data_IF_857907615878
#
_entry.id   IF_857907615878
#
_cell.length_a   1.000
_cell.length_b   1.000
_cell.length_c   1.000
_cell.angle_alpha   90.00
_cell.angle_beta   90.00
_cell.angle_gamma   90.00
#
_symmetry.space_group_name_H-M   'P 1'
#
loop_
_entity.id
_entity.type
_entity.pdbx_description
1 polymer ?
#
# COMPACT_ATOMS: atom_id res chain seq x y z
N UNK A 1 7.71 16.04 13.94
CA UNK A 1 8.13 15.92 12.22
C UNK A 1 8.71 14.51 12.01
N UNK A 2 9.80 14.51 12.71
CA UNK A 2 10.61 13.53 12.42
C UNK A 2 10.13 12.18 12.10
N UNK A 3 8.81 11.61 13.04
CA UNK A 3 8.01 10.79 12.82
C UNK A 3 7.68 10.36 11.47
N UNK A 4 6.82 11.63 10.54
CA UNK A 4 6.33 11.52 9.50
C UNK A 4 7.01 11.27 8.63
N UNK A 5 8.45 11.60 8.21
CA UNK A 5 8.96 11.78 7.49
C UNK A 5 9.76 10.17 7.21
N UNK A 6 9.82 9.69 8.66
CA UNK A 6 10.67 8.24 8.29
C UNK A 6 9.65 7.13 8.07
N UNK A 7 8.15 7.10 8.47
CA UNK A 7 7.21 6.39 7.89
C UNK A 7 6.30 6.63 6.36
N UNK A 8 6.25 7.78 6.16
CA UNK A 8 5.75 8.10 4.99
C UNK A 8 6.57 8.48 3.74
N UNK A 9 7.71 8.19 3.98
CA UNK A 9 8.71 8.30 2.66
C UNK A 9 8.92 7.09 2.37
N UNK A 10 8.61 6.19 2.75
CA UNK A 10 9.32 4.85 1.93
C UNK A 10 7.70 4.74 1.31
N UNK A 11 6.63 4.52 1.62
CA UNK A 11 5.28 4.64 1.26
C UNK A 11 5.48 5.91 -0.60
N UNK A 12 5.90 6.73 0.23
CA UNK A 12 5.69 7.87 -1.10
C UNK A 12 6.93 8.00 -2.42
N UNK A 13 7.90 6.71 -1.84
CA UNK A 13 9.08 6.65 -2.77
C UNK A 13 8.58 5.45 -3.51
N UNK A 14 7.99 4.74 -3.10
CA UNK A 14 7.55 3.13 -3.53
C UNK A 14 6.27 3.85 -4.62
N UNK A 15 5.68 4.71 -4.17
CA UNK A 15 4.45 5.22 -5.66
C UNK A 15 5.03 5.90 -6.30
N UNK A 16 6.34 6.74 -6.43
CA UNK A 16 6.84 7.27 -7.43
C UNK A 16 7.65 6.68 -8.11
N UNK A 17 8.14 5.74 -7.42
CA UNK A 17 9.01 4.09 -8.63
C UNK A 17 7.84 3.42 -9.04
N UNK A 18 6.91 3.17 -8.46
CA UNK A 18 5.95 2.57 -9.32
C UNK A 18 5.03 3.14 -10.80
N UNK A 19 4.95 4.91 -10.06
CA UNK A 19 4.03 5.69 -11.21
C UNK A 19 5.29 5.99 -12.32
N UNK A 20 6.35 5.78 -12.11
CA UNK A 20 7.77 6.55 -13.02
C UNK A 20 7.22 5.29 -14.07
N UNK A 21 7.97 3.46 -13.38
CA UNK A 21 8.03 2.43 -13.84
C UNK A 21 6.44 2.23 -14.52
N UNK A 22 5.69 2.07 -14.05
CA UNK A 22 4.26 2.17 -15.17
C UNK A 22 3.72 3.23 -16.18
N UNK A 23 4.47 4.34 -16.39
CA UNK A 23 4.46 5.42 -17.20
C UNK A 23 4.92 4.66 -18.04
N UNK A 24 6.57 4.62 -17.99
CA UNK A 24 7.78 4.51 -18.87
C UNK A 24 7.39 3.01 -19.32
N UNK A 25 7.18 1.84 -18.72
CA UNK A 25 6.57 1.02 -19.15
C UNK A 25 5.01 0.34 -20.12
N UNK A 26 4.25 1.84 -19.92
CA UNK A 26 3.33 1.49 -21.01
C UNK A 26 3.46 0.78 -22.60
N UNK A 27 4.13 1.24 -23.19
CA UNK A 27 4.03 0.80 -24.72
C UNK A 27 3.97 -1.23 -24.12
N UNK A 28 5.33 -1.43 -23.33
CA UNK A 28 5.57 -2.62 -22.89
C UNK A 28 4.22 -3.55 -22.33
N UNK A 29 3.64 -2.93 -21.15
CA UNK A 29 1.75 -2.98 -20.79
C UNK A 29 1.33 -3.47 -21.78
N UNK A 30 0.74 -2.41 -22.44
CA UNK A 30 0.01 -2.52 -23.95
C UNK A 30 0.09 -3.79 -24.59
N UNK A 31 1.57 -3.89 -25.38
CA UNK A 31 1.98 -5.04 -26.03
C UNK A 31 1.38 -6.64 -24.96
N UNK A 32 1.26 -6.63 -23.64
CA UNK A 32 0.98 -8.04 -22.97
C UNK A 32 -0.29 -7.63 -22.02
N UNK A 33 -1.14 -6.92 -23.36
CA UNK A 33 -2.39 -6.98 -23.02
C UNK A 33 -2.73 -6.62 -20.91
N UNK A 34 -1.56 -5.80 -20.80
CA UNK A 34 -1.59 -5.05 -19.02
C UNK A 34 -2.16 -3.74 -19.21
N UNK A 35 -3.53 -3.66 -18.58
CA UNK A 35 -4.23 -2.06 -18.54
C UNK A 35 -3.17 -1.53 -17.18
N UNK A 36 -2.58 -0.29 -18.06
CA UNK A 36 -1.89 0.81 -17.34
C UNK A 36 -2.81 1.36 -16.30
N UNK A 37 -4.00 2.08 -16.19
CA UNK A 37 -4.83 2.74 -15.49
C UNK A 37 -5.29 1.75 -14.24
N UNK A 38 -5.70 0.28 -14.43
CA UNK A 38 -5.80 -0.50 -13.38
C UNK A 38 -4.43 -0.57 -12.23
N UNK A 39 -3.22 -0.20 -12.99
CA UNK A 39 -1.89 -0.40 -12.04
C UNK A 39 -1.81 0.95 -11.78
N UNK A 40 -2.13 2.09 -11.97
CA UNK A 40 -2.26 3.41 -11.55
C UNK A 40 -3.16 3.88 -10.60
N UNK A 41 -4.50 3.48 -10.59
CA UNK A 41 -5.38 3.41 -9.86
C UNK A 41 -5.13 2.18 -8.15
N UNK A 42 -4.45 1.40 -8.62
CA UNK A 42 -4.40 0.36 -7.22
C UNK A 42 -2.75 1.28 -6.95
N UNK A 43 -1.74 1.55 -7.64
CA UNK A 43 -1.09 2.55 -6.50
C UNK A 43 -1.34 3.75 -6.08
N UNK A 44 -2.48 4.51 -6.69
CA UNK A 44 -3.38 5.55 -5.79
C UNK A 44 -3.77 5.04 -4.31
N UNK A 45 -4.69 3.92 -4.79
CA UNK A 45 -5.20 3.09 -3.49
C UNK A 45 -3.98 2.80 -2.21
N UNK A 46 -3.02 2.48 -3.04
CA UNK A 46 -1.79 2.15 -1.79
C UNK A 46 -1.70 3.12 -0.74
N UNK A 47 -1.04 4.23 -2.01
CA UNK A 47 -0.79 5.62 -1.30
C UNK A 47 -1.90 6.17 -0.26
N UNK A 48 -3.93 5.90 -0.39
CA UNK A 48 -3.86 6.58 0.02
C UNK A 48 -4.50 5.73 1.51
N UNK A 49 -4.26 4.29 1.21
CA UNK A 49 -4.37 3.57 2.79
C UNK A 49 -3.03 3.36 3.55
N UNK A 50 -2.07 3.72 2.87
CA UNK A 50 -0.50 3.88 3.38
C UNK A 50 -0.81 5.07 4.53
N UNK A 51 -1.32 6.18 3.81
CA UNK A 51 -1.49 7.84 5.13
C UNK A 51 -2.48 7.55 5.82
N UNK A 52 -4.11 6.58 5.19
CA UNK A 52 -4.95 6.87 6.76
C UNK A 52 -4.10 5.53 7.42
N UNK A 53 -3.55 4.58 7.33
CA UNK A 53 -2.86 3.41 8.23
C UNK A 53 -1.88 4.36 9.03
N UNK A 54 -0.81 4.92 8.37
CA UNK A 54 0.02 6.00 9.31
C UNK A 54 -0.80 7.06 9.69
N UNK A 55 -2.13 7.65 10.31
CA UNK A 55 -2.43 8.85 11.33
C UNK A 55 -3.24 7.37 12.53
N UNK A 56 -3.23 6.16 11.92
CA UNK A 56 -4.09 5.42 13.20
C UNK A 56 -2.66 4.71 14.07
N UNK A 57 -1.72 4.23 13.17
CA UNK A 57 -0.25 4.06 13.79
C UNK A 57 0.53 5.20 14.89
N UNK A 58 0.39 6.28 14.66
CA UNK A 58 0.94 7.94 14.87
C UNK A 58 -0.25 7.94 15.93
N UNK A 59 -1.44 7.87 16.01
CA UNK A 59 -2.27 8.00 17.17
C UNK A 59 -1.38 7.40 18.36
N UNK A 60 -1.20 5.89 17.72
CA UNK A 60 -1.12 4.43 18.69
C UNK A 60 0.57 5.01 19.29
N UNK A 61 1.31 5.14 18.81
CA UNK A 61 2.34 5.53 19.26
C UNK A 61 2.72 6.30 19.95
N UNK A 62 1.49 7.34 20.35
CA UNK A 62 1.44 7.92 21.61
C UNK A 62 1.42 7.84 22.80
N UNK A 63 0.19 6.43 22.62
CA UNK A 63 0.35 5.89 23.92
C UNK A 63 1.33 5.63 24.78
N UNK A 64 1.33 5.26 25.97
CA UNK A 64 2.53 4.56 26.78
C UNK A 64 2.01 3.06 27.04
N UNK A 65 1.14 2.93 26.48
CA UNK A 65 0.39 1.06 26.33
C UNK A 65 1.08 0.42 25.20
N UNK A 66 2.35 -0.43 25.33
CA UNK A 66 2.93 -1.23 23.80
C UNK A 66 1.91 -1.91 23.07
N UNK A 67 1.00 -2.40 24.00
CA UNK A 67 -0.33 -3.41 23.51
C UNK A 67 -1.14 -2.13 22.07
N UNK A 68 -1.65 -0.92 22.78
CA UNK A 68 -2.09 -0.50 21.93
C UNK A 68 -1.59 -0.21 20.31
N UNK A 69 0.35 0.33 20.20
CA UNK A 69 0.74 0.05 19.11
C UNK A 69 0.45 -1.15 18.24
N UNK A 70 1.12 -2.24 19.00
CA UNK A 70 0.73 -3.73 18.55
C UNK A 70 -0.79 -4.02 17.31
N UNK A 71 -1.93 -3.54 18.49
CA UNK A 71 -3.13 -3.17 17.57
C UNK A 71 -3.32 -2.48 16.66
N UNK A 72 -2.90 -1.18 16.85
CA UNK A 72 -2.61 -0.55 15.59
C UNK A 72 -1.96 -0.82 14.30
N UNK A 73 -1.35 -1.81 14.29
CA UNK A 73 -0.22 -2.37 13.57
C UNK A 73 -1.27 -3.61 12.78
N UNK A 74 -2.03 -4.58 13.86
CA UNK A 74 -2.95 -5.19 13.50
C UNK A 74 -4.07 -4.76 12.39
N UNK A 75 -4.85 -3.85 13.33
CA UNK A 75 -5.79 -3.41 12.17
C UNK A 75 -5.52 -2.24 10.91
N UNK A 76 -4.28 -1.69 11.21
CA UNK A 76 -3.65 -1.34 9.59
C UNK A 76 -3.53 -2.31 8.81
N UNK A 77 -3.09 -3.86 9.17
CA UNK A 77 -3.03 -4.39 8.13
C UNK A 77 -4.37 -5.09 7.27
N UNK A 78 -5.32 -5.32 8.26
CA UNK A 78 -6.62 -6.27 8.15
C UNK A 78 -7.15 -4.61 7.57
N UNK A 79 -7.04 -3.32 7.43
CA UNK A 79 -7.73 -2.48 6.58
C UNK A 79 -7.53 -2.52 4.99
N UNK A 80 -5.67 -2.89 5.38
CA UNK A 80 -5.52 -2.72 4.04
C UNK A 80 -5.81 -3.57 2.83
N UNK A 81 -5.60 -4.69 3.72
CA UNK A 81 -6.53 -6.22 3.19
C UNK A 81 -7.47 -6.38 2.74
N UNK A 82 -8.94 -5.80 3.21
CA UNK A 82 -10.03 -5.88 3.51
C UNK A 82 -9.97 -5.06 1.80
N UNK A 83 -9.49 -3.65 2.08
CA UNK A 83 -9.91 -2.58 1.16
C UNK A 83 -9.06 -3.17 -0.25
N UNK A 84 -8.24 -3.88 0.19
CA UNK A 84 -7.63 -4.62 -1.68
C UNK A 84 -8.61 -5.28 -2.22
N UNK A 85 -9.26 -6.35 -1.25
CA UNK A 85 -9.85 -7.20 -1.81
C UNK A 85 -11.19 -6.64 -2.11
N UNK A 86 -12.30 -5.71 -1.32
CA UNK A 86 -12.85 -4.35 -1.96
C UNK A 86 -12.76 -4.03 -3.43
N UNK A 87 -11.81 -3.59 -3.57
CA UNK A 87 -11.21 -3.04 -4.60
C UNK A 87 -11.06 -3.58 -5.54
N UNK A 88 -10.66 -4.85 -5.71
CA UNK A 88 -10.75 -6.26 -6.86
C UNK A 88 -12.14 -6.40 -6.88
N UNK A 89 -13.36 -6.63 -5.92
CA UNK A 89 -14.30 -7.23 -6.23
C UNK A 89 -15.06 -5.81 -6.81
N UNK A 90 -15.14 -5.11 -6.01
CA UNK A 90 -15.40 -3.49 -7.31
C UNK A 90 -15.02 -3.15 -8.93
N UNK A 91 -13.80 -3.33 -8.80
CA UNK A 91 -13.22 -3.52 -10.59
C UNK A 91 -13.89 -4.50 -10.98
N UNK A 92 -14.22 -6.44 -10.56
CA UNK A 92 -14.44 -7.14 -11.37
C UNK A 92 -16.14 -7.12 -11.33
N UNK A 93 -16.70 -6.59 -10.95
CA UNK A 93 -18.04 -6.16 -10.70
C UNK A 93 -18.31 -5.08 -11.85
N UNK A 94 -18.04 -3.94 -11.70
CA UNK A 94 -18.00 -2.96 -12.80
C UNK A 94 -17.77 -3.08 -14.22
N UNK A 95 -16.24 -3.98 -14.52
CA UNK A 95 -15.96 -4.20 -15.34
C UNK A 95 -16.39 -5.44 -15.89
N UNK A 96 -17.14 -6.56 -15.56
CA UNK A 96 -17.46 -7.92 -15.93
C UNK A 96 -16.62 -8.54 -16.09
N UNK A 97 -17.17 -9.41 -17.42
CA UNK A 97 -16.43 -10.83 -17.23
C UNK A 97 -15.08 -10.00 -18.26
N UNK A 98 -14.45 -8.68 -18.98
CA UNK A 98 -13.41 -8.25 -19.84
C UNK A 98 -12.43 -7.96 -18.48
N UNK A 99 -12.61 -7.74 -17.16
CA UNK A 99 -11.70 -7.69 -16.04
C UNK A 99 -10.10 -8.38 -16.33
N UNK A 100 -9.21 -7.24 -16.68
CA UNK A 100 -7.68 -7.77 -16.92
C UNK A 100 -6.78 -8.17 -15.48
N UNK A 101 -7.10 -9.64 -15.65
CA UNK A 101 -6.90 -10.70 -14.72
C UNK A 101 -5.24 -10.18 -14.26
N UNK A 102 -4.38 -9.89 -15.57
CA UNK A 102 -3.03 -9.61 -15.80
C UNK A 102 -2.84 -8.26 -14.42
N UNK A 103 -3.53 -7.39 -15.04
CA UNK A 103 -3.31 -5.82 -13.70
C UNK A 103 -3.61 -6.08 -12.80
N UNK A 104 -4.97 -6.90 -12.44
CA UNK A 104 -4.78 -7.35 -10.72
C UNK A 104 -4.00 -8.33 -10.11
N UNK A 105 -3.30 -9.26 -10.91
CA UNK A 105 -2.34 -9.78 -10.39
C UNK A 105 -1.35 -9.20 -10.16
N UNK A 106 -0.39 -8.17 -10.80
CA UNK A 106 0.32 -7.14 -10.42
C UNK A 106 0.26 -6.42 -9.65
N UNK A 107 -1.16 -5.90 -9.76
CA UNK A 107 -1.50 -5.27 -8.33
C UNK A 107 -1.43 -5.72 -7.26
N UNK A 108 -1.67 -7.45 -7.51
CA UNK A 108 -1.23 -7.75 -5.77
C UNK A 108 -0.15 -7.75 -5.22
N UNK A 109 0.59 -8.19 -6.81
CA UNK A 109 2.71 -8.15 -5.90
C UNK A 109 2.56 -6.48 -5.40
N UNK A 110 2.10 -5.57 -6.45
CA UNK A 110 2.45 -4.07 -5.98
C UNK A 110 2.09 -3.98 -4.21
N UNK A 111 0.91 -4.29 -4.33
CA UNK A 111 0.69 -4.62 -2.64
C UNK A 111 1.47 -5.09 -1.60
N UNK A 112 1.99 -5.97 -1.57
CA UNK A 112 3.13 -7.32 -0.70
C UNK A 112 4.55 -5.91 -0.97
N UNK A 113 4.80 -5.30 -1.58
CA UNK A 113 5.83 -4.48 -2.30
C UNK A 113 5.45 -3.04 -0.93
N UNK A 114 3.92 -2.85 -1.01
CA UNK A 114 3.82 -1.73 -0.18
C UNK A 114 3.46 -2.26 1.22
N UNK A 115 3.36 -3.78 1.58
CA UNK A 115 3.22 -3.85 2.89
C UNK A 115 4.22 -4.16 3.51
N UNK A 116 5.66 -4.96 2.51
CA UNK A 116 7.06 -5.07 3.29
C UNK A 116 7.17 -3.78 3.83
N UNK A 117 7.63 -3.02 2.86
CA UNK A 117 8.17 -1.67 3.26
C UNK A 117 7.81 -1.22 4.25
N UNK A 118 6.29 -1.24 4.66
CA UNK A 118 5.60 -0.67 5.82
C UNK A 118 6.22 -1.29 7.11
N UNK A 119 6.22 -2.77 7.02
CA UNK A 119 6.41 -3.95 7.91
C UNK A 119 7.82 -3.17 8.46
N UNK A 120 8.59 -3.12 7.67
CA UNK A 120 10.57 -3.07 8.05
C UNK A 120 10.86 -1.88 8.75
N UNK A 121 9.48 -0.33 7.79
CA UNK A 121 9.65 1.01 8.62
C UNK A 121 9.37 1.05 9.92
N UNK A 122 8.15 -0.06 9.83
CA UNK A 122 6.94 0.11 11.77
C UNK A 122 8.32 -0.65 12.36
N UNK A 123 9.41 -2.12 11.83
CA UNK A 123 10.02 -2.71 12.61
C UNK A 123 11.28 -1.74 13.20
N UNK A 124 11.78 -0.60 12.02
CA UNK A 124 12.54 -0.04 12.09
C UNK A 124 12.18 0.93 13.79
N UNK A 125 11.43 1.52 13.69
CA UNK A 125 10.82 2.47 14.64
C UNK A 125 10.68 1.88 15.95
N UNK A 126 10.41 0.56 16.22
CA UNK A 126 9.87 0.24 17.70
C UNK A 126 11.39 -0.50 17.97
N UNK A 127 12.37 -0.83 17.27
CA UNK A 127 13.89 -1.15 17.88
C UNK A 127 14.42 0.19 18.51
N UNK A 128 14.05 1.41 17.63
CA UNK A 128 14.31 2.43 18.19
C UNK A 128 14.04 3.24 19.89
N UNK A 129 12.72 2.65 20.10
CA UNK A 129 11.93 3.13 21.14
C UNK A 129 11.89 2.16 22.40
N UNK A 130 12.18 1.04 22.43
CA UNK A 130 11.99 -0.28 23.20
C UNK A 130 13.16 -1.21 22.77
N UNK A 131 14.30 -0.51 22.32
CA UNK A 131 15.73 -1.16 22.65
C UNK A 131 16.54 -0.43 23.20
#
# INVERSE_FOLDING_TARGET
>A
MKLFGKMLLPILVIFVTFTTFIILAKPLLLKYDVDSHVLLSANLLFLFLGILVFFIQKNALANKNPNVFIRSIIAGMMIKMFSTVLAILIYVVFTGKNYNTKAVFISLLMYLVYLAAEVIALSAENKKKNG
#
